data_IF_045209950431
#
_entry.id   IF_045209950431
#
_cell.length_a   1.000
_cell.length_b   1.000
_cell.length_c   1.000
_cell.angle_alpha   90.00
_cell.angle_beta   90.00
_cell.angle_gamma   90.00
#
_symmetry.space_group_name_H-M   'P 1'
#
loop_
_entity.id
_entity.type
_entity.pdbx_description
1 polymer ?
#
# COMPACT_ATOMS: atom_id res chain seq x y z
N UNK A 1 -33.52 21.78 38.36
CA UNK A 1 -33.51 23.52 38.52
C UNK A 1 -32.10 23.74 38.60
N UNK A 2 -31.10 24.33 37.72
CA UNK A 2 -30.49 25.58 37.18
C UNK A 2 -30.47 25.57 35.86
N UNK A 3 -31.09 27.00 35.07
CA UNK A 3 -30.67 27.09 33.72
C UNK A 3 -29.93 28.28 33.68
N UNK A 4 -28.54 28.08 32.60
CA UNK A 4 -27.91 29.87 32.10
C UNK A 4 -27.90 29.32 31.17
N UNK A 5 -28.21 29.62 29.70
CA UNK A 5 -28.47 31.38 29.25
C UNK A 5 -27.24 32.06 29.54
N UNK A 6 -26.56 32.72 28.54
CA UNK A 6 -26.78 33.31 27.50
C UNK A 6 -25.16 33.76 26.72
N UNK A 7 -25.10 34.14 25.56
CA UNK A 7 -25.27 35.41 24.53
C UNK A 7 -24.97 35.78 23.27
N UNK A 8 -25.72 35.13 22.54
CA UNK A 8 -25.48 35.83 21.22
C UNK A 8 -25.13 37.13 20.96
N UNK A 9 -24.34 37.77 20.07
CA UNK A 9 -24.05 39.20 19.50
C UNK A 9 -23.26 39.18 18.10
N UNK A 10 -23.96 39.35 17.11
CA UNK A 10 -23.70 39.65 15.86
C UNK A 10 -23.86 41.62 15.93
N UNK A 11 -22.85 41.81 14.96
CA UNK A 11 -23.14 43.02 14.68
C UNK A 11 -21.55 43.29 13.58
N UNK A 12 -21.33 43.19 12.27
CA UNK A 12 -22.58 44.27 11.19
C UNK A 12 -21.78 45.49 11.24
N UNK A 13 -21.17 46.07 9.79
CA UNK A 13 -21.53 47.03 8.93
C UNK A 13 -20.13 47.79 8.74
N UNK A 14 -20.30 47.53 7.28
CA UNK A 14 -19.95 48.49 6.27
C UNK A 14 -18.84 49.81 5.66
N UNK A 15 -18.36 49.09 4.74
CA UNK A 15 -17.87 50.66 4.03
C UNK A 15 -16.04 50.84 3.43
N UNK A 16 -15.91 50.89 1.95
CA UNK A 16 -16.40 51.11 1.06
C UNK A 16 -15.55 51.67 -0.07
N UNK A 17 -15.52 51.16 -0.84
CA UNK A 17 -15.47 52.18 -2.36
C UNK A 17 -13.61 52.15 -2.81
N UNK A 18 -12.87 52.21 -3.95
CA UNK A 18 -13.70 52.62 -5.52
C UNK A 18 -12.55 52.36 -6.15
N UNK A 19 -13.16 51.46 -7.61
CA UNK A 19 -12.74 52.18 -8.85
C UNK A 19 -11.44 52.47 -9.40
N UNK A 20 -10.85 51.97 -10.71
CA UNK A 20 -11.06 52.68 -11.88
C UNK A 20 -10.90 51.20 -13.14
N UNK A 21 -11.56 51.03 -13.60
CA UNK A 21 -12.96 51.33 -15.22
C UNK A 21 -11.46 50.44 -16.35
N UNK A 22 -12.11 49.69 -17.20
CA UNK A 22 -12.53 50.17 -18.69
C UNK A 22 -11.79 50.39 -19.42
N UNK A 23 -11.47 49.66 -20.99
CA UNK A 23 -12.19 48.89 -21.50
C UNK A 23 -11.54 49.43 -23.18
N UNK A 24 -11.81 48.22 -23.79
CA UNK A 24 -11.73 48.44 -25.12
C UNK A 24 -10.55 48.43 -26.34
N UNK A 25 -10.25 47.21 -27.14
CA UNK A 25 -10.66 46.99 -27.94
C UNK A 25 -9.55 46.78 -29.25
N UNK A 26 -9.61 45.38 -29.61
CA UNK A 26 -9.56 45.74 -31.38
C UNK A 26 -7.67 45.88 -32.32
N UNK A 27 -7.64 44.70 -33.06
CA UNK A 27 -7.60 44.80 -34.76
C UNK A 27 -5.72 45.32 -34.52
N UNK A 28 -5.05 44.69 -35.19
CA UNK A 28 -4.87 44.68 -37.06
C UNK A 28 -4.05 43.92 -37.17
N UNK A 29 -3.94 42.67 -38.23
CA UNK A 29 -3.49 42.90 -39.21
C UNK A 29 -1.84 42.91 -39.79
N UNK A 30 -1.40 41.84 -40.23
CA UNK A 30 -0.62 41.21 -41.17
C UNK A 30 0.67 42.13 -42.05
N UNK A 31 1.86 41.77 -42.17
CA UNK A 31 2.19 41.72 -43.36
C UNK A 31 3.26 40.21 -44.22
N UNK A 32 2.90 40.52 -45.50
CA UNK A 32 3.35 38.86 -46.45
C UNK A 32 4.73 39.16 -46.04
N UNK A 33 5.37 37.67 -46.62
CA UNK A 33 6.32 36.75 -47.49
C UNK A 33 7.68 37.83 -48.24
N UNK A 34 8.54 36.99 -48.13
CA UNK A 34 9.26 36.98 -48.92
C UNK A 34 10.13 35.57 -49.41
N UNK A 35 9.75 34.52 -50.23
CA UNK A 35 10.83 33.46 -50.55
C UNK A 35 12.21 33.01 -50.62
N UNK A 36 12.92 32.44 -50.09
CA UNK A 36 14.26 31.42 -51.17
C UNK A 36 14.22 30.26 -50.62
N UNK A 37 14.54 29.51 -52.12
CA UNK A 37 14.54 27.85 -52.72
C UNK A 37 15.39 26.82 -51.52
N UNK A 38 14.42 25.92 -51.82
CA UNK A 38 15.19 24.27 -51.76
C UNK A 38 16.70 23.74 -51.92
N UNK A 39 17.23 22.52 -50.91
CA UNK A 39 17.10 21.28 -51.68
C UNK A 39 16.96 20.50 -51.36
N UNK A 40 16.01 19.26 -52.83
CA UNK A 40 15.68 17.64 -52.18
C UNK A 40 16.92 17.50 -51.76
N UNK A 41 17.05 15.86 -51.36
CA UNK A 41 17.49 14.80 -50.50
C UNK A 41 16.54 13.74 -50.13
N UNK A 42 16.14 12.77 -51.32
CA UNK A 42 15.86 11.45 -51.01
C UNK A 42 15.77 10.64 -49.64
N UNK A 43 14.42 10.08 -50.40
CA UNK A 43 13.59 9.04 -49.26
C UNK A 43 14.48 7.83 -49.27
N UNK A 44 14.75 7.27 -47.98
CA UNK A 44 14.68 5.74 -47.80
C UNK A 44 13.46 5.54 -46.37
N UNK A 45 12.52 5.27 -47.32
CA UNK A 45 11.51 4.21 -47.08
C UNK A 45 11.37 3.06 -46.39
N UNK A 46 11.91 2.87 -45.52
CA UNK A 46 12.46 1.48 -44.19
C UNK A 46 10.80 1.33 -43.96
N UNK A 47 10.40 -0.45 -44.60
CA UNK A 47 8.94 -0.60 -44.62
C UNK A 47 8.42 -0.84 -43.42
N UNK A 48 7.08 -0.19 -43.15
CA UNK A 48 6.05 -0.58 -42.40
C UNK A 48 5.89 -1.81 -41.68
N UNK A 49 7.06 -2.49 -40.80
CA UNK A 49 6.28 -3.35 -39.99
C UNK A 49 5.17 -3.18 -39.37
N UNK A 50 4.34 -3.79 -39.35
CA UNK A 50 2.74 -3.89 -38.63
C UNK A 50 2.89 -3.62 -37.08
N UNK A 51 3.17 -2.73 -36.27
CA UNK A 51 2.60 -2.39 -35.30
C UNK A 51 1.06 -2.80 -34.75
N UNK A 52 1.40 -3.71 -34.17
CA UNK A 52 0.32 -4.81 -33.89
C UNK A 52 -0.93 -3.66 -33.08
N UNK A 53 -1.58 -3.07 -33.14
CA UNK A 53 -2.56 -2.47 -32.23
C UNK A 53 -2.56 -2.80 -30.94
N UNK A 54 -1.76 -2.34 -29.39
CA UNK A 54 -1.44 -2.60 -28.57
C UNK A 54 -3.12 -2.35 -27.62
N UNK A 55 -3.31 -2.97 -27.32
CA UNK A 55 -4.43 -3.85 -26.78
C UNK A 55 -4.70 -2.65 -25.98
N UNK A 56 -5.45 -1.50 -25.69
CA UNK A 56 -5.92 -0.67 -24.64
C UNK A 56 -6.61 -1.90 -23.60
N UNK A 57 -5.85 -2.24 -22.23
CA UNK A 57 -6.18 -2.99 -21.22
C UNK A 57 -7.20 -1.93 -20.19
N UNK A 58 -8.51 -2.31 -20.83
CA UNK A 58 -9.84 -1.84 -19.83
C UNK A 58 -8.87 -1.53 -18.74
N UNK A 59 -9.61 -0.89 -17.54
CA UNK A 59 -8.63 -0.67 -16.20
C UNK A 59 -10.12 -1.31 -15.48
N UNK A 60 -8.86 -2.43 -15.16
CA UNK A 60 -9.74 -3.61 -14.23
C UNK A 60 -9.94 -2.97 -12.96
N UNK A 61 -10.99 -3.64 -12.07
CA UNK A 61 -11.35 -2.84 -10.66
C UNK A 61 -11.35 -4.04 -9.65
N UNK A 62 -11.52 -4.99 -10.08
CA UNK A 62 -11.48 -6.47 -9.17
C UNK A 62 -10.41 -7.44 -9.57
N UNK A 63 -10.39 -8.41 -8.88
CA UNK A 63 -9.10 -9.46 -9.33
C UNK A 63 -10.83 -10.70 -9.57
N UNK A 64 -10.32 -11.62 -10.69
CA UNK A 64 -11.23 -12.55 -10.89
C UNK A 64 -10.96 -13.97 -9.74
N UNK A 65 -12.20 -14.98 -10.07
CA UNK A 65 -12.42 -15.95 -9.12
C UNK A 65 -11.24 -16.57 -9.47
N UNK A 66 -10.01 -16.80 -10.52
CA UNK A 66 -9.04 -17.93 -10.82
C UNK A 66 -8.17 -16.95 -9.88
N UNK A 67 -7.87 -15.55 -10.70
CA UNK A 67 -6.55 -15.29 -10.08
C UNK A 67 -6.99 -14.95 -8.13
N UNK A 68 -7.82 -14.51 -7.87
CA UNK A 68 -8.43 -15.09 -6.23
C UNK A 68 -7.73 -16.64 -5.35
N UNK A 69 -7.97 -17.44 -6.46
CA UNK A 69 -7.81 -18.82 -6.10
C UNK A 69 -5.73 -18.68 -6.09
N UNK A 70 -5.76 -18.22 -6.96
CA UNK A 70 -3.79 -18.35 -6.98
C UNK A 70 -3.38 -17.15 -5.52
N UNK A 71 -3.94 -16.18 -5.16
CA UNK A 71 -3.13 -15.83 -4.45
C UNK A 71 -3.57 -16.60 -2.99
N UNK A 72 -4.99 -16.79 -3.17
CA UNK A 72 -5.37 -17.97 -1.72
C UNK A 72 -4.15 -19.50 -1.26
N UNK A 73 -3.64 -19.72 -2.75
CA UNK A 73 -2.92 -20.86 -2.59
C UNK A 73 -0.96 -20.27 -2.00
N UNK A 74 -1.35 -19.47 -1.89
CA UNK A 74 -0.18 -18.56 -2.09
C UNK A 74 0.14 -18.36 0.00
N UNK A 75 -1.24 -17.86 0.14
CA UNK A 75 -1.05 -17.58 1.64
C UNK A 75 -1.32 -18.61 2.21
N UNK A 76 -2.09 -19.35 2.07
CA UNK A 76 -1.89 -21.03 2.59
C UNK A 76 -0.56 -21.04 2.66
N UNK A 77 0.29 -21.71 1.54
CA UNK A 77 1.39 -21.60 1.93
C UNK A 77 2.08 -21.19 2.70
N UNK A 78 1.99 -19.35 2.76
CA UNK A 78 2.58 -18.74 3.84
C UNK A 78 2.48 -18.89 5.18
N UNK A 79 0.72 -19.41 5.76
CA UNK A 79 0.36 -19.20 6.51
C UNK A 79 0.98 -20.94 7.13
N UNK A 80 1.01 -21.71 6.74
CA UNK A 80 2.26 -23.09 6.62
C UNK A 80 3.64 -22.98 7.27
N UNK A 81 3.75 -22.02 6.73
CA UNK A 81 5.13 -21.56 7.52
C UNK A 81 5.70 -21.00 7.91
N UNK A 82 4.69 -20.07 8.56
CA UNK A 82 4.91 -19.05 9.45
C UNK A 82 4.57 -20.05 10.54
N UNK A 83 3.43 -21.28 10.85
CA UNK A 83 2.86 -21.95 11.80
C UNK A 83 4.06 -22.38 11.89
N UNK A 84 4.87 -23.51 11.16
CA UNK A 84 6.14 -23.91 11.24
C UNK A 84 7.13 -22.98 12.14
N UNK A 85 7.31 -22.05 11.43
CA UNK A 85 8.34 -21.13 12.56
C UNK A 85 8.13 -20.73 13.43
N UNK A 86 6.98 -20.44 14.14
CA UNK A 86 6.35 -20.10 15.60
C UNK A 86 6.77 -21.48 16.17
N UNK A 87 6.08 -21.90 15.95
CA UNK A 87 6.36 -24.06 16.55
C UNK A 87 7.90 -23.95 16.69
N UNK A 88 8.53 -23.59 15.76
CA UNK A 88 10.30 -24.14 16.00
C UNK A 88 10.53 -22.70 17.16
N UNK A 89 10.67 -21.81 17.06
CA UNK A 89 10.83 -20.42 18.04
C UNK A 89 10.15 -20.93 19.29
N UNK A 90 9.11 -21.92 19.51
CA UNK A 90 8.17 -21.52 20.56
C UNK A 90 8.98 -23.12 21.37
N UNK A 91 9.68 -24.10 20.40
CA UNK A 91 10.52 -25.37 21.14
C UNK A 91 11.60 -24.91 21.98
N UNK A 92 12.35 -23.61 21.39
CA UNK A 92 13.11 -22.99 21.79
C UNK A 92 13.56 -22.22 23.00
N UNK A 93 11.55 -22.02 23.69
CA UNK A 93 11.42 -21.73 24.77
C UNK A 93 11.07 -22.56 26.03
N UNK A 94 10.84 -24.13 25.41
CA UNK A 94 10.25 -25.19 26.24
C UNK A 94 11.05 -26.17 26.35
N UNK A 95 11.99 -26.90 27.97
CA UNK A 95 12.83 -27.74 28.00
C UNK A 95 11.79 -28.68 27.34
N UNK A 96 12.63 -30.13 26.32
CA UNK A 96 12.19 -31.12 25.76
C UNK A 96 11.47 -32.14 26.77
N UNK A 97 12.80 -32.17 27.69
CA UNK A 97 12.35 -33.39 28.74
C UNK A 97 11.55 -33.44 29.61
N UNK A 98 11.23 -32.04 30.04
CA UNK A 98 10.39 -31.26 31.37
C UNK A 98 9.09 -30.94 30.69
N UNK A 99 9.29 -30.57 29.32
CA UNK A 99 8.01 -29.63 28.90
C UNK A 99 7.78 -28.28 29.57
N UNK A 100 8.64 -28.29 30.90
CA UNK A 100 8.20 -26.77 31.54
C UNK A 100 8.85 -25.54 31.08
N UNK A 101 8.61 -24.17 31.02
CA UNK A 101 9.71 -23.48 30.58
C UNK A 101 10.91 -23.42 30.95
N UNK A 102 12.07 -23.08 30.16
CA UNK A 102 13.69 -23.47 30.25
C UNK A 102 14.12 -22.22 31.20
N UNK A 103 13.10 -20.86 31.99
CA UNK A 103 13.98 -19.74 32.65
C UNK A 103 13.43 -20.12 33.97
N UNK A 104 12.59 -21.01 34.30
CA UNK A 104 11.91 -21.54 35.77
C UNK A 104 12.62 -22.49 36.48
N UNK A 105 13.45 -23.69 35.40
CA UNK A 105 14.11 -24.45 36.14
C UNK A 105 15.34 -23.66 36.79
N UNK A 106 15.82 -23.83 38.37
CA UNK A 106 16.98 -23.32 38.91
C UNK A 106 17.96 -24.26 38.75
N UNK A 107 17.58 -25.30 37.95
CA UNK A 107 19.13 -26.20 37.70
C UNK A 107 20.31 -25.67 36.67
N UNK A 108 19.37 -24.42 36.01
CA UNK A 108 20.47 -23.98 34.75
C UNK A 108 21.24 -22.65 35.28
N UNK A 109 21.04 -22.38 36.49
CA UNK A 109 21.71 -21.49 36.79
C UNK A 109 23.09 -21.58 37.17
N UNK A 110 23.60 -22.44 36.39
CA UNK A 110 25.34 -22.80 36.94
C UNK A 110 26.79 -21.99 36.42
N UNK A 111 26.50 -20.52 35.38
CA UNK A 111 27.05 -19.99 35.13
C UNK A 111 26.41 -18.63 35.41
N UNK A 112 26.79 -17.15 35.97
CA UNK A 112 26.73 -15.98 35.73
C UNK A 112 26.95 -15.32 34.73
N UNK A 113 27.97 -16.12 33.75
CA UNK A 113 28.11 -15.36 32.70
C UNK A 113 26.98 -15.59 31.10
N UNK A 114 26.70 -16.96 31.35
CA UNK A 114 26.43 -17.40 30.33
C UNK A 114 24.48 -16.75 30.76
N UNK A 115 24.07 -16.67 32.04
CA UNK A 115 22.41 -16.06 32.38
C UNK A 115 22.28 -14.96 31.38
N UNK A 116 23.28 -14.22 30.88
CA UNK A 116 22.77 -13.13 30.37
C UNK A 116 22.46 -13.15 28.52
N UNK A 117 23.60 -14.07 28.25
CA UNK A 117 22.92 -14.34 26.56
C UNK A 117 22.12 -15.51 26.84
N UNK A 118 21.98 -16.61 27.68
CA UNK A 118 20.65 -17.17 27.34
C UNK A 118 19.25 -16.28 27.62
N UNK A 119 19.04 -15.01 28.45
CA UNK A 119 18.14 -14.29 28.34
C UNK A 119 17.61 -13.71 27.56
N UNK A 120 18.84 -12.81 26.87
CA UNK A 120 18.60 -12.41 25.29
C UNK A 120 18.22 -13.24 24.07
N UNK A 121 18.50 -14.72 24.19
CA UNK A 121 18.08 -15.22 23.09
C UNK A 121 16.26 -15.97 23.17
N UNK A 122 16.45 -16.12 24.44
CA UNK A 122 14.66 -15.94 24.93
C UNK A 122 14.16 -14.64 24.58
N UNK A 123 14.30 -13.84 24.76
CA UNK A 123 13.52 -12.43 24.68
C UNK A 123 13.50 -12.74 22.76
N UNK A 124 14.51 -12.90 22.48
CA UNK A 124 14.72 -12.58 20.98
C UNK A 124 13.33 -13.75 20.42
N UNK A 125 13.36 -14.74 20.69
CA UNK A 125 12.80 -15.93 20.47
C UNK A 125 10.78 -15.49 20.58
N UNK A 126 10.91 -14.77 21.99
CA UNK A 126 9.48 -14.10 22.56
C UNK A 126 9.46 -13.22 21.03
N UNK A 127 10.47 -12.31 21.19
CA UNK A 127 9.48 -11.09 20.06
C UNK A 127 9.42 -11.56 18.50
N UNK A 128 9.93 -13.02 18.10
CA UNK A 128 9.54 -13.49 16.95
C UNK A 128 8.43 -14.74 16.96
N UNK A 129 8.23 -15.14 17.79
CA UNK A 129 6.70 -15.49 18.21
C UNK A 129 5.46 -14.55 18.17
N UNK A 130 6.07 -13.34 18.85
CA UNK A 130 4.81 -12.28 18.49
C UNK A 130 4.71 -11.78 17.07
N UNK A 131 5.39 -11.48 16.58
CA UNK A 131 5.72 -10.70 15.06
C UNK A 131 4.92 -12.30 14.26
N UNK A 132 4.75 -13.37 14.60
CA UNK A 132 4.61 -14.39 13.63
C UNK A 132 2.86 -14.49 14.02
N UNK A 133 2.53 -14.41 15.21
CA UNK A 133 1.38 -14.16 15.90
C UNK A 133 0.64 -13.10 15.00
N UNK A 134 1.36 -12.00 15.12
CA UNK A 134 0.85 -11.25 14.26
C UNK A 134 0.07 -11.20 12.91
N UNK A 135 1.41 -11.67 12.03
CA UNK A 135 1.77 -11.92 10.64
C UNK A 135 0.38 -13.01 10.84
N UNK A 136 0.17 -13.82 11.32
CA UNK A 136 -0.92 -15.03 11.07
C UNK A 136 -2.16 -14.17 11.08
N UNK A 137 -2.27 -13.31 12.00
CA UNK A 137 -3.42 -12.58 12.06
C UNK A 137 -3.89 -11.93 10.52
N UNK A 138 -3.01 -11.39 10.18
CA UNK A 138 -2.97 -10.26 9.22
C UNK A 138 -3.45 -11.47 7.67
N UNK A 139 -2.45 -12.92 7.93
CA UNK A 139 -3.06 -13.98 6.65
C UNK A 139 -4.25 -14.00 6.51
N UNK A 140 -5.00 -14.18 8.22
CA UNK A 140 -6.37 -14.81 8.03
C UNK A 140 -7.41 -14.12 7.74
N UNK A 141 -6.94 -12.22 7.83
CA UNK A 141 -7.72 -11.37 7.72
C UNK A 141 -7.47 -11.02 5.66
N UNK A 142 -6.44 -11.43 5.27
CA UNK A 142 -6.06 -11.70 3.93
C UNK A 142 -7.09 -12.81 3.43
N UNK A 143 -7.42 -13.79 3.33
CA UNK A 143 -7.96 -14.86 3.50
C UNK A 143 -9.33 -14.61 3.68
N UNK A 144 -10.01 -13.71 4.25
CA UNK A 144 -11.26 -13.53 4.68
C UNK A 144 -11.85 -12.09 3.80
N UNK A 145 -10.84 -11.46 3.09
CA UNK A 145 -11.24 -10.51 2.08
C UNK A 145 -11.11 -11.41 0.38
N UNK A 146 -10.12 -12.59 0.89
CA UNK A 146 -10.13 -13.49 -0.10
C UNK A 146 -12.38 -14.19 -1.00
N UNK A 147 -12.37 -14.66 0.42
CA UNK A 147 -13.29 -15.13 0.39
C UNK A 147 -14.94 -14.04 0.18
N UNK A 148 -15.03 -12.61 0.76
CA UNK A 148 -15.50 -11.41 0.51
C UNK A 148 -15.07 -11.21 -1.08
N UNK A 149 -14.39 -11.71 -1.79
CA UNK A 149 -13.87 -11.04 -3.47
C UNK A 149 -13.45 -9.61 -3.06
N UNK A 150 -12.95 -8.99 -2.46
CA UNK A 150 -12.73 -7.07 -1.76
C UNK A 150 -11.17 -7.42 -1.53
N UNK A 151 -10.48 -8.42 -1.92
CA UNK A 151 -9.07 -9.11 -1.90
C UNK A 151 -8.30 -8.43 -3.28
N UNK A 152 -6.91 -7.19 -2.70
CA UNK A 152 -6.38 -6.49 -3.86
C UNK A 152 -6.75 -5.20 -3.96
N UNK A 153 -7.67 -4.46 -3.56
CA UNK A 153 -8.28 -3.36 -3.59
C UNK A 153 -7.49 -2.54 -2.11
N UNK A 154 -7.18 -1.34 -2.41
CA UNK A 154 -6.53 -0.11 -1.81
C UNK A 154 -7.42 0.04 -0.63
N UNK A 155 -7.07 -0.07 0.74
CA UNK A 155 -8.55 0.59 1.71
C UNK A 155 -8.55 1.86 1.25
N UNK A 156 -6.88 2.98 1.56
CA UNK A 156 -7.36 4.40 0.99
C UNK A 156 -8.15 4.59 0.08
N UNK A 157 -8.06 4.06 -0.60
CA UNK A 157 -8.62 4.63 -2.63
C UNK A 157 -9.80 4.20 -2.30
N UNK A 158 -10.59 3.10 -1.70
CA UNK A 158 -12.15 2.58 -1.78
C UNK A 158 -13.07 3.93 -1.73
N UNK A 159 -12.75 4.66 -1.12
CA UNK A 159 -13.83 5.59 -0.45
C UNK A 159 -13.86 6.94 -1.99
N UNK A 160 -12.56 7.42 -1.99
CA UNK A 160 -11.94 8.83 -2.99
C UNK A 160 -10.89 7.99 -3.49
N UNK A 161 -10.95 7.89 -4.97
CA UNK A 161 -9.61 7.78 -5.59
C UNK A 161 -8.51 8.75 -5.80
N UNK A 162 -7.77 8.24 -5.01
CA UNK A 162 -6.39 9.88 -4.41
C UNK A 162 -5.84 9.77 -5.75
N UNK A 163 -6.03 8.79 -6.59
CA UNK A 163 -5.18 8.87 -7.74
C UNK A 163 -3.71 9.49 -8.33
N UNK A 164 -3.45 8.45 -6.96
CA UNK A 164 -1.78 8.63 -6.60
C UNK A 164 -1.10 7.65 -7.23
N UNK A 165 -2.09 6.18 -8.12
CA UNK A 165 -1.15 5.50 -8.33
C UNK A 165 -2.13 5.19 -9.99
N UNK A 166 -1.17 4.48 -11.15
CA UNK A 166 -2.09 3.95 -12.52
C UNK A 166 -3.03 3.36 -12.17
N UNK A 167 -3.37 2.20 -11.79
CA UNK A 167 -3.88 0.87 -11.17
C UNK A 167 -4.70 0.90 -10.07
N UNK A 168 -4.95 2.34 -9.49
CA UNK A 168 -5.94 2.70 -8.28
C UNK A 168 -7.18 2.50 -8.47
N UNK A 169 -8.26 2.23 -7.84
CA UNK A 169 -7.96 1.55 -6.09
C UNK A 169 -7.20 0.11 -6.42
N UNK A 170 -7.02 -0.87 -7.37
CA UNK A 170 -6.36 -2.14 -7.68
C UNK A 170 -4.71 -2.15 -7.73
N UNK A 171 -4.52 -2.59 -6.23
CA UNK A 171 -3.01 -3.45 -5.91
C UNK A 171 -2.58 -3.67 -7.04
N UNK A 172 -1.27 -3.54 -7.82
CA UNK A 172 -0.87 -4.40 -8.56
C UNK A 172 -0.23 -5.60 -8.20
N UNK A 173 -0.97 -6.87 -9.35
CA UNK A 173 -0.76 -8.04 -8.98
C UNK A 173 0.83 -9.04 -8.35
N UNK A 174 1.96 -8.29 -9.14
CA UNK A 174 3.12 -7.81 -8.77
C UNK A 174 3.53 -7.58 -7.28
N UNK A 175 2.74 -6.96 -6.70
CA UNK A 175 2.91 -6.60 -5.64
C UNK A 175 2.47 -7.77 -4.52
N UNK A 176 1.27 -8.11 -4.93
CA UNK A 176 0.23 -9.46 -4.29
C UNK A 176 0.87 -10.60 -4.44
N UNK A 177 2.00 -10.82 -4.96
CA UNK A 177 2.56 -11.83 -4.65
C UNK A 177 3.48 -11.67 -4.16
N UNK A 178 4.42 -10.95 -4.31
CA UNK A 178 5.43 -10.54 -3.37
C UNK A 178 5.18 -10.18 -2.08
N UNK A 179 4.23 -9.86 -1.74
CA UNK A 179 3.74 -9.08 -0.11
C UNK A 179 2.07 -9.37 -0.48
N UNK A 180 1.96 -10.81 -0.01
CA UNK A 180 0.13 -11.23 -0.29
C UNK A 180 -0.88 -10.55 1.14
N UNK A 181 -0.41 -10.15 2.27
CA UNK A 181 -0.65 -9.65 3.29
C UNK A 181 -1.23 -8.12 2.58
N UNK A 182 -0.82 -7.32 1.87
CA UNK A 182 -0.58 -6.19 2.18
C UNK A 182 -2.33 -5.31 1.67
N UNK A 183 -2.56 -4.10 2.13
CA UNK A 183 -3.73 -3.96 2.61
C UNK A 183 -3.91 -2.41 1.11
N UNK A 184 -2.47 -1.51 0.98
CA UNK A 184 -2.41 -0.31 0.26
C UNK A 184 -1.80 -0.98 -0.98
N UNK A 185 -1.66 0.50 -1.53
CA UNK A 185 -0.99 0.14 -2.97
C UNK A 185 0.25 1.13 -2.45
N UNK A 186 1.41 1.36 -3.35
CA UNK A 186 3.08 1.54 -2.91
C UNK A 186 2.85 3.00 -2.04
N UNK A 187 2.09 3.79 -3.10
CA UNK A 187 2.31 5.23 -2.75
C UNK A 187 1.10 5.82 -1.62
N UNK A 188 0.19 4.58 -1.49
CA UNK A 188 -0.58 5.04 0.21
C UNK A 188 0.51 4.44 1.36
N UNK A 189 1.04 3.33 0.81
CA UNK A 189 1.75 2.78 1.80
C UNK A 189 3.14 4.08 2.21
N UNK A 190 3.66 4.25 1.39
CA UNK A 190 4.49 5.49 1.08
C UNK A 190 4.29 6.87 2.53
N UNK A 191 2.87 7.12 2.47
CA UNK A 191 2.83 8.24 2.87
C UNK A 191 2.60 7.71 4.31
N UNK A 192 2.10 6.40 4.70
CA UNK A 192 1.73 6.33 6.41
C UNK A 192 3.08 5.63 6.96
N UNK A 193 3.95 5.53 6.42
CA UNK A 193 5.69 5.27 6.64
C UNK A 193 6.63 6.16 7.02
#
# INVERSE_FOLDING_TARGET
MKKTKTKKKNTGRILKERTKQKKLIKKSQAKKIINKKKPKVTSKIVPRTSIKPSQQKKKKTKYTTAELKHFKDILLKERDAIIASARANMQSLVDDESGEYVGDNLTYASHMAEQGTDEMEREKNYLFVQRDEKYLGYIQQALARIDQGTYGICIDCIEEPKNLCDTCPLIPKERLELVPITQHCIECKKLRG
#
